data_IF_280631232820
#
_entry.id   IF_280631232820
#
_cell.length_a   1.000
_cell.length_b   1.000
_cell.length_c   1.000
_cell.angle_alpha   90.00
_cell.angle_beta   90.00
_cell.angle_gamma   90.00
#
_symmetry.space_group_name_H-M   'P 1'
#
loop_
_entity.id
_entity.type
_entity.pdbx_description
1 polymer ?
#
# COMPACT_ATOMS: atom_id res chain seq x y z
N UNK A 1 -53.74 13.69 15.06
CA UNK A 1 -52.73 12.99 13.92
C UNK A 1 -52.55 11.37 14.48
N UNK A 2 -53.28 10.54 14.80
CA UNK A 2 -52.97 9.36 15.52
C UNK A 2 -52.28 8.14 14.75
N UNK A 3 -50.82 8.13 14.27
CA UNK A 3 -50.74 6.87 12.90
C UNK A 3 -51.00 5.87 13.57
N UNK A 4 -52.05 4.70 13.57
CA UNK A 4 -51.47 3.44 13.94
C UNK A 4 -51.07 2.41 12.54
N UNK A 5 -49.39 2.32 13.25
CA UNK A 5 -49.01 1.36 12.67
C UNK A 5 -49.17 0.11 12.76
N UNK A 6 -49.99 -0.53 11.38
CA UNK A 6 -50.47 -1.61 11.51
C UNK A 6 -49.38 -3.10 11.37
N UNK A 7 -50.07 -4.19 12.44
CA UNK A 7 -48.89 -5.47 12.66
C UNK A 7 -48.76 -5.63 11.73
N UNK A 8 -49.64 -5.61 10.51
CA UNK A 8 -49.21 -6.61 8.85
C UNK A 8 -47.97 -5.62 7.93
N UNK A 9 -47.82 -3.95 8.49
CA UNK A 9 -46.79 -3.11 8.12
C UNK A 9 -45.32 -3.42 8.61
N UNK A 10 -45.63 -3.89 10.28
CA UNK A 10 -44.65 -4.48 11.02
C UNK A 10 -43.90 -5.25 11.01
N UNK A 11 -44.67 -6.75 10.51
CA UNK A 11 -44.29 -8.24 9.43
C UNK A 11 -43.83 -7.80 8.17
N UNK A 12 -44.42 -7.12 7.64
CA UNK A 12 -43.35 -6.90 6.03
C UNK A 12 -42.09 -5.98 6.49
N UNK A 13 -41.84 -5.22 7.30
CA UNK A 13 -40.80 -4.43 7.60
C UNK A 13 -39.60 -5.65 8.22
N UNK A 14 -40.42 -6.54 8.81
CA UNK A 14 -39.42 -7.67 9.58
C UNK A 14 -38.65 -8.73 8.39
N UNK A 15 -39.33 -8.77 6.91
CA UNK A 15 -39.25 -9.66 5.96
C UNK A 15 -37.90 -9.26 4.96
N UNK A 16 -37.92 -8.00 4.97
CA UNK A 16 -36.68 -7.46 4.44
C UNK A 16 -35.10 -6.83 4.44
N UNK A 17 -34.95 -8.10 5.94
CA UNK A 17 -33.76 -7.48 6.91
C UNK A 17 -32.86 -8.86 6.48
N UNK A 18 -32.87 -9.79 6.49
CA UNK A 18 -31.77 -10.64 6.33
C UNK A 18 -31.98 -11.50 5.55
N UNK A 19 -31.06 -11.08 4.36
CA UNK A 19 -30.53 -12.17 3.01
C UNK A 19 -29.94 -13.03 4.06
N UNK A 20 -29.97 -14.26 3.95
CA UNK A 20 -29.59 -15.23 4.28
C UNK A 20 -27.96 -15.41 3.64
N UNK A 21 -26.84 -15.06 4.53
CA UNK A 21 -25.27 -15.15 4.13
C UNK A 21 -25.39 -16.87 3.36
N UNK A 22 -25.08 -16.36 1.89
CA UNK A 22 -25.04 -18.01 1.80
C UNK A 22 -23.80 -18.84 2.45
N UNK A 23 -23.74 -19.70 2.68
CA UNK A 23 -23.08 -20.60 3.30
C UNK A 23 -22.09 -21.01 2.09
N UNK A 24 -20.89 -21.12 2.04
CA UNK A 24 -20.29 -21.19 1.47
C UNK A 24 -19.27 -20.77 0.13
N UNK A 25 -19.58 -18.95 0.50
CA UNK A 25 -18.66 -17.95 -0.76
C UNK A 25 -17.72 -17.95 0.56
N UNK A 26 -16.18 -18.17 0.18
CA UNK A 26 -15.17 -17.63 0.84
C UNK A 26 -14.90 -16.28 0.60
N UNK A 27 -14.65 -15.56 1.81
CA UNK A 27 -14.71 -13.96 1.88
C UNK A 27 -13.29 -14.26 1.70
N UNK A 28 -12.35 -13.32 0.60
CA UNK A 28 -10.64 -12.95 0.18
C UNK A 28 -10.38 -12.10 1.89
N UNK A 29 -10.30 -13.07 2.81
CA UNK A 29 -9.91 -12.60 4.10
C UNK A 29 -8.43 -11.77 4.13
N UNK A 30 -8.04 -10.41 4.22
CA UNK A 30 -7.11 -9.94 4.58
C UNK A 30 -6.25 -10.74 4.87
N UNK A 31 -4.96 -11.15 4.98
CA UNK A 31 -4.37 -11.48 5.94
C UNK A 31 -2.69 -10.55 6.36
N UNK A 32 -2.53 -10.23 7.62
CA UNK A 32 -1.23 -9.49 8.07
C UNK A 32 -0.01 -10.45 8.51
N UNK A 33 0.34 -11.34 7.52
CA UNK A 33 1.62 -12.37 8.04
C UNK A 33 2.44 -11.91 6.80
N UNK A 34 2.36 -11.00 6.08
CA UNK A 34 3.46 -10.65 4.99
C UNK A 34 4.74 -10.07 5.96
N UNK A 35 5.96 -11.07 4.81
CA UNK A 35 6.87 -10.46 5.10
C UNK A 35 8.14 -9.82 3.99
N UNK A 36 8.76 -8.59 4.46
CA UNK A 36 9.61 -8.54 3.87
C UNK A 36 11.14 -8.43 4.27
N UNK A 37 11.24 -9.14 3.56
CA UNK A 37 13.65 -9.26 3.86
C UNK A 37 13.93 -8.09 2.85
N UNK A 38 14.98 -7.37 4.23
CA UNK A 38 15.77 -6.68 3.02
C UNK A 38 17.52 -6.59 3.63
N UNK A 39 17.62 -6.71 2.29
CA UNK A 39 19.56 -7.03 2.00
C UNK A 39 19.79 -5.88 3.17
N UNK A 40 21.09 -6.54 3.63
CA UNK A 40 21.60 -5.83 4.60
C UNK A 40 22.63 -3.88 3.90
N UNK A 41 22.38 -4.29 1.94
CA UNK A 41 23.15 -3.44 1.21
C UNK A 41 21.85 -1.82 1.30
N UNK A 42 20.84 -2.80 1.05
CA UNK A 42 19.57 -1.89 1.10
C UNK A 42 19.38 -0.99 2.54
N UNK A 43 19.43 -1.77 3.19
CA UNK A 43 19.32 -1.06 4.58
C UNK A 43 20.04 0.14 4.64
N UNK A 44 21.34 -0.28 4.38
CA UNK A 44 22.79 0.80 4.65
C UNK A 44 22.85 2.25 3.59
N UNK A 45 22.27 1.57 2.08
CA UNK A 45 21.65 2.72 1.54
C UNK A 45 20.56 3.58 1.82
N UNK A 46 19.91 2.83 2.47
CA UNK A 46 18.57 3.73 3.52
C UNK A 46 18.82 4.82 4.54
N UNK A 47 19.95 4.01 5.02
CA UNK A 47 20.61 4.88 6.01
C UNK A 47 20.76 5.85 5.90
N UNK A 48 22.40 6.03 4.85
CA UNK A 48 23.19 7.21 4.08
C UNK A 48 22.26 7.88 3.37
N UNK A 49 20.89 7.39 2.48
CA UNK A 49 20.37 8.61 1.96
C UNK A 49 19.61 9.82 3.46
N UNK A 50 18.74 8.49 4.08
CA UNK A 50 18.09 9.09 5.09
C UNK A 50 19.18 10.33 6.22
N UNK A 51 20.39 10.09 6.46
CA UNK A 51 21.06 11.19 7.11
C UNK A 51 21.35 12.38 5.62
N UNK A 52 21.59 11.99 4.70
CA UNK A 52 21.79 12.93 3.69
C UNK A 52 20.88 14.16 3.47
N UNK A 53 19.53 13.19 4.02
CA UNK A 53 18.26 13.95 3.72
C UNK A 53 17.97 15.42 4.77
N UNK A 54 18.58 15.11 5.90
CA UNK A 54 18.22 15.88 7.20
C UNK A 54 18.44 17.66 6.54
N UNK A 55 17.30 18.48 6.71
CA UNK A 55 16.05 18.10 7.84
C UNK A 55 14.90 17.75 6.68
N UNK A 56 15.14 17.61 5.42
CA UNK A 56 13.96 17.22 4.46
C UNK A 56 13.71 15.95 4.79
N UNK A 57 12.46 15.98 3.96
CA UNK A 57 11.74 14.13 3.58
C UNK A 57 12.25 13.64 2.72
N UNK A 58 12.84 12.68 3.01
CA UNK A 58 13.40 11.86 1.52
C UNK A 58 12.92 10.80 1.05
N UNK A 59 12.42 10.45 -0.60
CA UNK A 59 12.01 9.11 -0.93
C UNK A 59 13.29 8.53 -1.59
N UNK A 60 12.97 6.92 -2.19
CA UNK A 60 13.53 6.21 -2.74
C UNK A 60 12.88 5.45 -3.50
N UNK A 61 13.07 4.42 -4.47
CA UNK A 61 12.88 3.23 -4.75
C UNK A 61 13.12 1.73 -4.29
N UNK A 62 12.46 0.55 -3.94
CA UNK A 62 13.28 -0.25 -3.38
C UNK A 62 13.19 -1.77 -4.49
N UNK A 63 13.73 -2.30 -4.96
CA UNK A 63 14.04 -2.81 -5.84
C UNK A 63 13.98 -4.40 -5.62
N UNK A 64 13.36 -5.55 -5.97
CA UNK A 64 13.19 -6.77 -5.38
C UNK A 64 12.85 -7.58 -6.07
N UNK A 65 12.32 -9.12 -5.69
CA UNK A 65 11.66 -9.56 -6.06
C UNK A 65 10.43 -10.23 -5.47
N UNK A 66 9.08 -10.64 -5.88
CA UNK A 66 8.17 -11.14 -5.42
C UNK A 66 8.53 -13.00 -4.94
N UNK A 67 8.73 -13.27 -4.19
CA UNK A 67 8.52 -14.67 -4.15
C UNK A 67 7.41 -15.29 -4.24
N UNK A 68 6.41 -15.02 -3.04
CA UNK A 68 5.08 -15.86 -3.01
C UNK A 68 4.05 -14.29 -2.78
N UNK A 69 3.16 -15.26 -2.72
CA UNK A 69 1.56 -14.16 -2.11
C UNK A 69 1.98 -13.18 -0.90
N UNK A 70 3.06 -13.87 -0.32
CA UNK A 70 3.02 -13.14 1.38
C UNK A 70 4.88 -12.69 1.83
N UNK A 71 5.38 -12.71 0.30
CA UNK A 71 6.73 -12.94 0.77
C UNK A 71 7.27 -12.11 -0.21
N UNK A 72 8.07 -10.29 -0.01
CA UNK A 72 9.28 -9.60 -0.66
C UNK A 72 10.09 -9.48 0.07
N UNK A 73 11.25 -9.83 -1.35
CA UNK A 73 12.63 -9.54 -0.89
C UNK A 73 13.29 -8.29 -1.55
N UNK A 74 13.72 -7.69 -0.71
CA UNK A 74 14.62 -6.06 -1.35
C UNK A 74 15.78 -6.39 -1.20
N UNK A 75 16.64 -6.84 -3.09
CA UNK A 75 17.72 -6.92 -3.09
C UNK A 75 18.24 -5.30 -2.99
N UNK A 76 17.64 -4.64 -3.80
CA UNK A 76 18.74 -2.78 -3.78
C UNK A 76 17.69 -1.91 -3.18
N UNK A 77 18.44 -0.95 -3.38
CA UNK A 77 17.65 0.43 -2.93
C UNK A 77 18.33 1.82 -4.24
N UNK A 78 17.35 2.69 -4.00
CA UNK A 78 17.81 4.03 -4.91
C UNK A 78 17.60 5.13 -4.15
N UNK A 79 18.40 6.31 -3.96
CA UNK A 79 17.82 7.44 -3.45
C UNK A 79 16.90 8.41 -4.70
N UNK A 80 15.83 9.04 -4.87
CA UNK A 80 15.39 9.63 -5.39
C UNK A 80 16.15 11.19 -5.25
N UNK A 81 16.49 11.67 -6.26
CA UNK A 81 17.06 13.12 -5.73
C UNK A 81 15.96 14.28 -6.05
N UNK A 82 16.54 15.07 -4.51
CA UNK A 82 15.68 15.86 -4.19
C UNK A 82 15.41 16.89 -5.23
N UNK A 83 13.76 17.40 -5.72
CA UNK A 83 14.21 18.28 -6.93
C UNK A 83 13.07 19.36 -5.68
N UNK A 84 13.49 20.47 -4.79
CA UNK A 84 12.73 21.39 -4.52
C UNK A 84 13.59 21.80 -3.47
N UNK A 85 13.24 23.23 -2.68
CA UNK A 85 13.38 23.90 -1.43
C UNK A 85 12.54 23.50 -0.59
N UNK A 86 11.69 22.67 -0.62
CA UNK A 86 10.29 22.51 0.43
C UNK A 86 10.53 21.06 0.93
N UNK A 87 10.19 20.90 2.06
CA UNK A 87 10.28 20.06 3.46
C UNK A 87 9.67 18.80 2.88
N UNK A 88 8.56 19.02 1.79
CA UNK A 88 8.15 17.80 1.85
C UNK A 88 8.54 17.42 0.25
N UNK A 89 7.64 16.21 0.13
CA UNK A 89 8.73 15.41 -0.89
C UNK A 89 7.51 15.64 -2.29
N UNK A 90 7.68 16.42 -3.56
CA UNK A 90 7.09 16.65 -4.45
C UNK A 90 7.16 15.67 -5.68
N UNK A 91 5.79 16.04 -6.49
CA UNK A 91 5.82 14.54 -7.30
C UNK A 91 6.82 14.48 -8.21
N UNK A 92 6.59 12.46 -8.15
CA UNK A 92 7.57 12.48 -8.91
C UNK A 92 7.56 12.35 -10.50
N UNK A 93 9.05 12.73 -11.04
CA UNK A 93 8.98 13.06 -12.27
C UNK A 93 9.45 11.30 -13.19
N UNK A 94 8.37 11.10 -13.72
CA UNK A 94 8.34 9.82 -14.60
C UNK A 94 9.47 9.18 -15.63
N UNK A 95 9.39 10.50 -16.14
CA UNK A 95 10.98 10.59 -16.90
C UNK A 95 12.00 9.96 -16.42
N UNK A 96 12.51 10.50 -15.09
CA UNK A 96 13.16 10.05 -14.23
C UNK A 96 13.64 8.62 -13.63
N UNK A 97 12.32 8.68 -13.48
CA UNK A 97 11.83 6.31 -13.04
C UNK A 97 12.37 5.83 -14.31
N UNK A 98 11.94 5.91 -15.38
CA UNK A 98 11.89 5.14 -16.48
C UNK A 98 13.36 5.40 -17.08
N UNK A 99 14.16 6.36 -17.05
CA UNK A 99 15.69 6.47 -17.34
C UNK A 99 16.33 5.82 -16.70
N UNK A 100 16.15 5.81 -15.16
CA UNK A 100 17.00 5.38 -14.13
C UNK A 100 16.36 4.04 -14.21
N UNK A 101 15.63 2.84 -14.43
CA UNK A 101 15.10 1.72 -14.58
C UNK A 101 15.49 1.14 -16.20
N UNK A 102 16.31 1.71 -16.92
CA UNK A 102 16.80 1.96 -18.04
C UNK A 102 18.39 1.32 -17.91
N UNK A 103 18.86 2.21 -17.25
CA UNK A 103 20.19 2.23 -16.75
C UNK A 103 20.62 1.05 -15.75
N UNK A 104 19.64 0.84 -15.34
CA UNK A 104 19.96 -1.01 -14.43
C UNK A 104 19.73 -2.08 -14.91
N UNK A 105 18.86 -2.35 -16.55
CA UNK A 105 18.90 -3.15 -17.16
C UNK A 105 20.31 -3.04 -18.06
N UNK A 106 21.23 -2.25 -18.18
CA UNK A 106 22.55 -2.26 -19.31
C UNK A 106 23.63 -3.23 -18.22
#
# INVERSE_FOLDING_TARGET
>A
FEGKMNMQQMMMMQGMGRQPVQPGVDFEQNDTTEQIYISSLALLKMMKHCKAGVPFEVMGYMLGEIIDDYTITVVDVFSMPQSGTTVSVESIDPVYQQNFMDALKQ
#
